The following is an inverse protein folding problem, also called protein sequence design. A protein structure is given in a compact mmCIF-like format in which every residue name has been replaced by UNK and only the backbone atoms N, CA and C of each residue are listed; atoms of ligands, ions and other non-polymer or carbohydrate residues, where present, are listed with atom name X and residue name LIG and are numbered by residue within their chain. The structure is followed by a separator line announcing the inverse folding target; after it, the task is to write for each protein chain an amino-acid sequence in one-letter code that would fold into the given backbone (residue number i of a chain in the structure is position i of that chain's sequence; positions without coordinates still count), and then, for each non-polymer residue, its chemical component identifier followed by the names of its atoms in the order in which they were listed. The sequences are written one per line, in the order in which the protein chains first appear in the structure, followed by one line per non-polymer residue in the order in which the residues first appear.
data_IF_158766277937
#
_entry.id   IF_158766277937
#
_cell.length_a   1.000
_cell.length_b   1.000
_cell.length_c   1.000
_cell.angle_alpha   90.00
_cell.angle_beta   90.00
_cell.angle_gamma   90.00
#
_symmetry.space_group_name_H-M   'P 1'
#
loop_
_entity.id
_entity.type
_entity.pdbx_description
1 polymer ?
#
# COMPACT_ATOMS: atom_id res chain seq x y z
N UNK A 1 13.65 -61.61 36.84
CA UNK A 1 13.43 -60.22 36.44
C UNK A 1 11.97 -60.81 35.88
N UNK A 2 11.10 -60.15 37.19
CA UNK A 2 9.23 -60.01 36.63
C UNK A 2 9.06 -59.28 35.31
N UNK A 3 9.11 -59.95 34.35
CA UNK A 3 8.53 -59.03 33.21
C UNK A 3 6.49 -58.91 33.59
N UNK A 4 6.63 -57.59 33.76
CA UNK A 4 5.88 -56.96 34.65
C UNK A 4 4.10 -57.70 33.33
N UNK A 5 3.15 -58.19 33.67
CA UNK A 5 2.39 -58.69 32.60
C UNK A 5 1.19 -57.42 32.76
N UNK A 6 1.64 -56.39 31.81
CA UNK A 6 0.97 -55.39 31.25
C UNK A 6 -1.24 -56.15 31.55
N UNK A 7 -1.68 -55.75 32.37
CA UNK A 7 -3.36 -56.15 32.29
C UNK A 7 -4.02 -55.33 31.18
N UNK A 8 -4.67 -56.23 30.57
CA UNK A 8 -5.82 -56.32 29.26
C UNK A 8 -6.14 -54.73 29.18
N UNK A 9 -6.20 -54.50 30.54
CA UNK A 9 -7.27 -53.42 31.07
C UNK A 9 -6.37 -52.11 31.30
N UNK A 10 -5.03 -52.10 31.03
CA UNK A 10 -4.14 -51.35 31.06
C UNK A 10 -3.73 -50.77 29.38
N UNK A 11 -3.76 -51.88 28.76
CA UNK A 11 -3.89 -51.73 27.23
C UNK A 11 -5.23 -50.90 26.90
N UNK A 12 -6.44 -51.66 27.19
CA UNK A 12 -7.32 -51.02 27.00
C UNK A 12 -7.66 -49.84 26.96
N UNK A 13 -6.92 -49.07 28.20
CA UNK A 13 -7.22 -47.68 28.58
C UNK A 13 -5.86 -46.88 27.87
N UNK A 14 -4.76 -47.16 27.16
CA UNK A 14 -4.11 -46.94 26.60
C UNK A 14 -4.84 -46.58 25.16
N UNK A 15 -5.67 -47.65 25.05
CA UNK A 15 -5.87 -47.59 23.42
C UNK A 15 -6.90 -46.30 23.52
N UNK A 16 -7.73 -46.20 24.23
CA UNK A 16 -8.65 -45.25 24.42
C UNK A 16 -8.32 -43.77 24.75
N UNK A 17 -7.17 -43.34 25.70
CA UNK A 17 -6.56 -42.79 25.56
C UNK A 17 -5.69 -42.04 24.01
N UNK A 18 -5.12 -43.02 23.43
CA UNK A 18 -4.89 -42.56 22.00
C UNK A 18 -5.90 -42.39 20.98
N UNK A 19 -7.28 -43.54 21.31
CA UNK A 19 -8.38 -42.46 20.43
C UNK A 19 -8.70 -41.15 20.69
N UNK A 20 -8.66 -40.56 21.74
CA UNK A 20 -9.27 -39.43 22.35
C UNK A 20 -7.82 -38.57 21.93
N UNK A 21 -6.69 -38.86 21.54
CA UNK A 21 -5.55 -37.60 21.33
C UNK A 21 -5.62 -37.83 19.83
N UNK A 22 -6.22 -38.84 18.89
CA UNK A 22 -6.14 -38.76 17.89
C UNK A 22 -7.66 -38.01 17.40
N UNK A 23 -8.74 -38.19 17.82
CA UNK A 23 -9.54 -37.32 17.45
C UNK A 23 -9.30 -35.80 17.88
N UNK A 24 -9.07 -35.55 19.04
CA UNK A 24 -8.53 -33.80 19.51
C UNK A 24 -7.86 -33.19 18.90
N UNK A 25 -6.52 -34.47 18.02
CA UNK A 25 -5.81 -33.79 17.08
C UNK A 25 -6.23 -33.49 15.64
N UNK A 26 -7.13 -34.60 15.25
CA UNK A 26 -8.41 -34.39 14.04
C UNK A 26 -9.06 -33.13 14.49
N UNK A 27 -9.90 -33.06 14.99
CA UNK A 27 -10.69 -31.85 15.66
C UNK A 27 -9.91 -30.44 15.43
N UNK A 28 -8.95 -30.45 16.06
CA UNK A 28 -8.40 -29.09 15.88
C UNK A 28 -7.18 -28.92 14.22
N UNK A 29 -6.49 -30.03 13.81
CA UNK A 29 -6.26 -29.97 12.15
C UNK A 29 -7.60 -29.44 11.73
N UNK A 30 -8.66 -29.93 11.63
CA UNK A 30 -9.96 -29.30 10.76
C UNK A 30 -10.74 -28.15 11.27
N UNK A 31 -10.38 -27.56 12.45
CA UNK A 31 -10.59 -26.12 13.26
C UNK A 31 -9.44 -25.49 12.41
N UNK A 32 -8.52 -25.74 12.33
CA UNK A 32 -7.56 -24.93 11.78
C UNK A 32 -7.21 -24.92 10.38
N UNK A 33 -7.70 -25.86 9.30
CA UNK A 33 -8.02 -25.96 7.91
C UNK A 33 -8.80 -24.84 7.50
N UNK A 34 -10.20 -24.78 8.65
CA UNK A 34 -11.24 -24.58 8.04
C UNK A 34 -10.78 -23.19 8.02
N UNK A 35 -10.36 -22.49 9.29
CA UNK A 35 -9.95 -21.50 9.47
C UNK A 35 -9.31 -20.46 8.52
N UNK A 36 -7.89 -21.35 7.85
CA UNK A 36 -6.93 -20.92 7.32
C UNK A 36 -7.54 -21.41 5.67
N UNK A 37 -8.72 -21.96 5.61
CA UNK A 37 -9.29 -22.15 3.80
C UNK A 37 -10.33 -21.06 4.17
N UNK A 38 -11.15 -20.31 5.09
CA UNK A 38 -11.92 -19.19 4.94
C UNK A 38 -11.08 -17.97 5.35
N UNK A 39 -9.84 -17.57 5.88
CA UNK A 39 -9.16 -16.62 5.51
C UNK A 39 -8.47 -16.69 4.17
N UNK A 40 -8.26 -17.68 3.44
CA UNK A 40 -7.64 -17.97 2.52
C UNK A 40 -8.84 -17.34 1.35
N UNK A 41 -10.00 -17.65 1.42
CA UNK A 41 -11.28 -17.38 0.51
C UNK A 41 -11.61 -16.26 0.37
N UNK A 42 -11.60 -15.46 1.79
CA UNK A 42 -11.16 -14.00 1.91
C UNK A 42 -10.52 -13.17 1.46
N UNK A 43 -9.33 -13.98 1.72
CA UNK A 43 -8.69 -13.28 0.77
C UNK A 43 -8.02 -12.91 -0.89
N UNK A 44 -8.41 -14.51 -0.99
CA UNK A 44 -8.83 -14.24 -2.48
C UNK A 44 -10.17 -13.37 -3.33
N UNK A 45 -11.35 -13.43 -2.47
CA UNK A 45 -12.02 -12.39 -2.52
C UNK A 45 -11.83 -11.32 -2.46
N UNK A 46 -11.21 -10.18 -1.74
CA UNK A 46 -9.98 -9.00 -1.54
C UNK A 46 -9.45 -8.82 -2.56
N UNK A 47 -8.61 -10.04 -2.91
CA UNK A 47 -7.55 -9.59 -4.25
C UNK A 47 -8.44 -9.76 -5.72
N UNK A 48 -9.47 -10.00 -5.85
CA UNK A 48 -10.47 -10.06 -6.90
C UNK A 48 -11.42 -8.94 -6.36
N UNK A 49 -11.50 -8.01 -5.76
CA UNK A 49 -12.30 -6.52 -5.55
C UNK A 49 -11.31 -5.95 -5.75
N UNK A 50 -10.06 -5.84 -5.42
CA UNK A 50 -8.53 -5.15 -5.96
C UNK A 50 -8.38 -5.10 -7.21
N UNK A 51 -8.34 -6.15 -7.77
CA UNK A 51 -7.88 -6.63 -9.19
C UNK A 51 -9.19 -5.93 -10.46
N UNK A 52 -10.65 -5.83 -9.44
CA UNK A 52 -12.12 -5.70 -10.42
C UNK A 52 -11.85 -4.17 -10.08
N UNK A 53 -11.21 -3.49 -9.63
CA UNK A 53 -10.81 -1.50 -8.73
C UNK A 53 -10.57 -1.38 -9.96
N UNK A 54 -11.24 -0.90 -11.32
CA UNK A 54 -10.55 0.02 -12.38
C UNK A 54 -10.36 1.24 -12.03
N UNK A 55 -10.14 1.36 -10.82
CA UNK A 55 -9.17 3.01 -10.14
C UNK A 55 -7.97 2.39 -10.01
N UNK A 56 -7.68 1.49 -8.98
CA UNK A 56 -6.28 0.80 -8.65
C UNK A 56 -5.63 0.49 -10.02
N UNK A 57 -6.25 -0.29 -10.36
CA UNK A 57 -5.93 -1.08 -11.86
C UNK A 57 -5.32 -0.50 -12.73
N UNK A 58 -6.04 1.17 -12.91
CA UNK A 58 -5.59 2.02 -13.93
C UNK A 58 -4.88 2.90 -13.14
N UNK A 59 -4.20 3.41 -12.28
CA UNK A 59 -3.28 3.88 -11.17
C UNK A 59 -2.05 3.31 -11.41
N UNK A 60 -2.23 2.08 -11.12
CA UNK A 60 -0.94 0.70 -11.22
C UNK A 60 -0.62 0.75 -13.17
N UNK A 61 -1.33 0.71 -13.54
CA UNK A 61 -1.26 1.34 -15.13
C UNK A 61 -0.57 2.63 -15.70
N UNK A 62 -1.01 3.44 -14.96
CA UNK A 62 -0.75 4.82 -15.54
C UNK A 62 0.69 5.12 -14.52
N UNK A 63 1.07 4.44 -13.26
CA UNK A 63 2.24 4.56 -12.54
C UNK A 63 3.86 3.44 -13.58
N UNK A 64 3.29 2.37 -14.36
CA UNK A 64 3.86 1.75 -15.12
C UNK A 64 4.65 2.36 -16.21
N UNK A 65 3.54 2.99 -16.47
CA UNK A 65 3.88 3.92 -18.18
C UNK A 65 5.30 4.83 -17.80
N UNK A 66 6.27 4.38 -18.45
CA UNK A 66 7.67 5.29 -18.85
C UNK A 66 7.70 6.54 -18.62
N UNK A 67 6.31 6.92 -18.98
CA UNK A 67 6.70 8.68 -18.99
C UNK A 67 6.28 8.88 -17.15
N UNK A 68 4.97 8.18 -16.83
CA UNK A 68 4.97 8.64 -15.25
C UNK A 68 5.69 8.64 -14.36
N UNK A 69 6.87 7.03 -14.87
CA UNK A 69 7.69 6.79 -13.92
C UNK A 69 9.12 8.33 -14.30
N UNK A 70 9.23 8.54 -15.24
CA UNK A 70 10.68 9.62 -15.72
C UNK A 70 10.00 10.91 -15.07
N UNK A 71 8.39 11.44 -14.95
CA UNK A 71 8.56 12.38 -14.36
C UNK A 71 8.26 12.48 -12.67
N UNK A 72 7.91 11.06 -12.16
CA UNK A 72 8.34 11.16 -10.82
C UNK A 72 9.90 10.73 -10.52
N UNK A 73 10.85 10.69 -10.96
CA UNK A 73 11.67 10.49 -11.19
C UNK A 73 12.51 12.08 -11.08
N UNK A 74 12.28 12.48 -12.07
CA UNK A 74 12.14 14.47 -12.49
C UNK A 74 12.04 15.45 -11.12
N UNK A 75 11.20 14.78 -10.63
CA UNK A 75 9.93 15.38 -9.53
C UNK A 75 10.97 15.25 -8.32
N UNK A 76 11.58 13.80 -8.07
CA UNK A 76 12.16 13.85 -6.95
C UNK A 76 13.75 13.78 -6.95
N UNK A 77 14.41 14.19 -8.13
CA UNK A 77 15.58 14.95 -8.44
C UNK A 77 15.46 15.89 -8.26
N UNK A 78 14.34 17.09 -8.69
CA UNK A 78 14.39 18.32 -8.75
C UNK A 78 14.00 18.91 -6.82
N UNK A 79 13.08 18.29 -6.15
CA UNK A 79 12.86 18.46 -4.82
C UNK A 79 14.34 18.01 -4.03
N UNK A 80 15.33 16.96 -4.60
CA UNK A 80 16.27 16.89 -3.96
C UNK A 80 17.25 18.26 -4.09
N UNK A 81 17.82 18.35 -5.55
CA UNK A 81 18.23 19.58 -5.91
C UNK A 81 17.84 21.04 -4.94
N UNK A 82 16.20 21.39 -4.84
CA UNK A 82 15.99 22.24 -4.33
C UNK A 82 16.16 22.19 -2.75
N UNK A 83 15.98 20.79 -2.26
CA UNK A 83 16.38 20.91 -0.51
C UNK A 83 18.35 21.25 -0.57
N UNK A 84 18.68 20.70 -1.74
CA UNK A 84 20.19 21.12 -1.85
C UNK A 84 20.42 22.56 -1.62
N UNK A 85 19.91 23.02 -2.30
CA UNK A 85 19.95 25.12 -2.69
C UNK A 85 19.41 25.53 -1.21
N UNK A 86 18.06 25.06 -0.65
CA UNK A 86 17.75 26.07 0.31
C UNK A 86 18.90 25.34 1.46
N UNK A 87 19.23 24.33 1.54
CA UNK A 87 20.45 24.07 2.63
C UNK A 87 21.47 24.74 2.67
N UNK A 88 22.38 25.05 1.37
CA UNK A 88 23.50 25.63 1.15
C UNK A 88 23.39 27.47 0.82
N UNK A 89 22.25 28.03 0.85
CA UNK A 89 21.91 29.05 0.73
C UNK A 89 22.05 29.95 1.57
N UNK A 90 22.51 31.02 2.20
CA UNK A 90 22.33 31.80 3.38
C UNK A 90 20.48 32.16 3.74
N UNK A 91 20.35 32.35 5.19
CA UNK A 91 18.77 32.96 5.00
C UNK A 91 18.45 33.75 4.61
N UNK A 92 17.45 33.74 3.82
CA UNK A 92 16.55 34.91 3.00
C UNK A 92 16.52 36.34 3.44
N UNK A 93 16.88 37.40 3.23
CA UNK A 93 17.27 38.32 4.01
C UNK A 93 16.06 39.04 4.02
N UNK A 94 14.98 39.31 4.65
CA UNK A 94 13.89 39.61 4.84
C UNK A 94 13.91 40.74 4.45
N UNK A 95 12.23 41.46 4.04
CA UNK A 95 12.11 42.70 3.71
C UNK A 95 11.46 43.09 2.39
N UNK A 96 10.59 43.97 2.10
CA UNK A 96 9.58 44.62 1.00
C UNK A 96 10.12 44.31 -0.10
N UNK A 97 11.63 44.71 0.03
CA UNK A 97 12.47 44.91 -0.85
C UNK A 97 12.98 43.33 -1.73
N UNK A 98 12.93 42.66 -0.81
CA UNK A 98 13.23 41.11 -1.05
C UNK A 98 11.52 40.47 -1.89
N UNK A 99 10.93 40.82 -1.08
CA UNK A 99 9.33 39.94 -1.88
C UNK A 99 9.31 40.80 -3.17
N UNK A 100 9.67 41.92 -3.24
CA UNK A 100 9.86 42.74 -4.47
C UNK A 100 10.41 42.20 -5.88
N UNK A 101 11.93 41.78 -5.24
CA UNK A 101 12.49 41.18 -5.74
C UNK A 101 11.98 39.19 -6.58
N UNK A 102 11.66 38.89 -5.33
CA UNK A 102 11.05 37.46 -5.85
C UNK A 102 10.21 37.31 -6.80
N UNK A 103 8.97 38.30 -6.46
CA UNK A 103 7.86 38.34 -7.35
C UNK A 103 8.38 39.08 -8.69
N UNK A 104 9.04 39.65 -8.84
CA UNK A 104 9.97 39.80 -10.25
C UNK A 104 10.82 38.59 -11.16
N UNK A 105 11.21 37.85 -10.03
CA UNK A 105 12.00 36.81 -10.31
C UNK A 105 11.40 35.94 -12.14
N UNK A 106 12.02 35.61 -12.24
CA UNK A 106 11.57 35.22 -14.00
C UNK A 106 11.37 33.74 -13.33
N UNK A 107 12.27 33.13 -12.30
CA UNK A 107 12.12 31.56 -12.00
C UNK A 107 11.27 31.43 -11.14
N UNK A 108 10.64 32.58 -10.66
CA UNK A 108 9.22 32.47 -9.76
C UNK A 108 8.18 32.73 -10.12
N UNK A 109 8.22 33.65 -11.80
CA UNK A 109 6.66 33.80 -12.53
C UNK A 109 6.59 32.47 -13.31
N UNK A 110 8.04 31.50 -13.97
CA UNK A 110 7.71 30.31 -14.47
C UNK A 110 7.06 29.24 -13.43
N UNK A 111 7.67 29.17 -12.55
CA UNK A 111 6.71 28.43 -11.31
C UNK A 111 5.50 28.56 -10.99
N UNK A 112 4.86 29.37 -11.01
CA UNK A 112 3.42 29.76 -10.79
C UNK A 112 2.85 29.73 -11.84
N UNK A 113 3.31 29.92 -13.18
CA UNK A 113 2.94 29.54 -14.22
C UNK A 113 2.78 27.99 -14.82
N UNK A 114 3.48 27.50 -13.90
CA UNK A 114 3.75 26.07 -14.25
C UNK A 114 2.69 25.58 -13.02
N UNK A 115 2.54 25.57 -11.94
CA UNK A 115 1.11 25.42 -11.55
C UNK A 115 -0.33 25.71 -11.48
N UNK A 116 -0.07 26.97 -12.44
CA UNK A 116 -1.66 27.67 -12.80
C UNK A 116 -1.97 26.70 -14.19
N UNK A 117 -0.93 26.45 -14.67
CA UNK A 117 -1.27 25.06 -15.68
C UNK A 117 -1.62 23.95 -15.27
N UNK A 118 -1.09 22.99 -14.45
CA UNK A 118 -1.23 22.04 -14.22
C UNK A 118 -2.51 21.88 -13.28
N UNK A 119 -2.74 23.17 -12.64
CA UNK A 119 -4.62 23.34 -11.38
C UNK A 119 -5.44 23.50 -12.36
N UNK A 120 -5.38 24.04 -13.39
CA UNK A 120 -5.98 24.09 -14.65
C UNK A 120 -7.08 22.83 -15.03
N UNK A 121 -5.74 22.33 -15.95
CA UNK A 121 -5.94 20.78 -16.36
C UNK A 121 -6.49 19.62 -15.10
N UNK A 122 -6.29 19.89 -14.12
CA UNK A 122 -7.15 18.88 -12.77
C UNK A 122 -8.09 19.52 -12.30
N UNK A 123 -8.53 20.66 -12.94
CA UNK A 123 -9.80 21.33 -12.30
C UNK A 123 -10.87 20.59 -13.41
N UNK A 124 -10.52 21.26 -14.91
CA UNK A 124 -11.37 20.65 -16.03
C UNK A 124 -11.49 19.20 -16.02
N UNK A 125 -10.48 18.07 -15.47
CA UNK A 125 -10.56 16.93 -15.83
C UNK A 125 -11.37 16.28 -14.35
N UNK A 126 -11.60 17.31 -13.38
CA UNK A 126 -12.58 16.80 -12.40
C UNK A 126 -14.01 17.54 -12.88
N UNK A 127 -13.98 18.19 -13.08
CA UNK A 127 -15.25 19.00 -13.80
C UNK A 127 -16.41 17.78 -15.16
N UNK A 128 -15.16 17.87 -15.72
CA UNK A 128 -16.03 16.35 -16.68
C UNK A 128 -16.00 14.99 -16.14
N UNK A 129 -15.71 14.94 -14.69
CA UNK A 129 -16.07 13.52 -14.22
C UNK A 129 -17.29 13.59 -13.95
N UNK A 130 -17.62 14.96 -13.14
CA UNK A 130 -18.96 15.11 -12.32
C UNK A 130 -19.91 15.69 -13.17
N UNK A 131 -19.70 16.00 -14.36
CA UNK A 131 -20.72 15.69 -15.82
C UNK A 131 -20.67 15.09 -17.05
N UNK A 132 -20.17 13.46 -16.25
CA UNK A 132 -20.04 12.24 -16.47
C UNK A 132 -20.90 11.40 -15.95
N UNK A 133 -20.69 11.33 -14.12
CA UNK A 133 -21.36 10.95 -13.31
C UNK A 133 -22.83 11.12 -12.90
N UNK A 134 -23.37 11.75 -13.05
CA UNK A 134 -24.96 12.71 -13.32
C UNK A 134 -25.85 12.31 -13.99
#
# INVERSE_FOLDING_TARGET
MPAATLSAKDLQQLAEVASIITAARDAMSDDIVSRVAGAMSEGIILLDRLTRNDGLMRLLQVLDRKESQQLLVALADAMHAASQDIAAAPPATGGIGCMLRVARDPGTQEGVRLLSVIGKHLSESLREQHHRGG
#
